data_IF_645798261823
#
_entry.id   IF_645798261823
#
_cell.length_a   1.000
_cell.length_b   1.000
_cell.length_c   1.000
_cell.angle_alpha   90.00
_cell.angle_beta   90.00
_cell.angle_gamma   90.00
#
_symmetry.space_group_name_H-M   'P 1'
#
loop_
_entity.id
_entity.type
_entity.pdbx_description
1 polymer ?
#
# COMPACT_ATOMS: atom_id res chain seq x y z
N UNK A 1 -17.25 39.67 -36.57
CA UNK A 1 -18.35 38.12 -36.56
C UNK A 1 -18.16 38.03 -35.24
N UNK A 2 -19.31 38.53 -34.60
CA UNK A 2 -20.03 38.30 -32.89
C UNK A 2 -20.94 36.95 -33.76
N UNK A 3 -20.55 36.22 -32.22
CA UNK A 3 -21.61 34.88 -32.51
C UNK A 3 -21.84 34.32 -31.09
N UNK A 4 -22.43 35.03 -30.43
CA UNK A 4 -23.04 34.40 -28.88
C UNK A 4 -24.41 33.92 -29.02
N UNK A 5 -24.75 32.52 -29.49
CA UNK A 5 -25.54 31.96 -29.07
C UNK A 5 -26.85 31.88 -27.90
N UNK A 6 -27.52 33.05 -27.93
CA UNK A 6 -28.27 33.20 -26.93
C UNK A 6 -29.77 32.28 -27.46
N UNK A 7 -30.21 31.30 -26.82
CA UNK A 7 -31.11 30.20 -26.66
C UNK A 7 -31.88 31.16 -25.42
N UNK A 8 -33.12 31.67 -26.14
CA UNK A 8 -33.86 32.18 -24.92
C UNK A 8 -35.38 31.95 -25.85
N UNK A 9 -36.32 31.96 -24.84
CA UNK A 9 -37.78 31.44 -24.62
C UNK A 9 -38.11 30.09 -25.14
N UNK A 10 -39.05 29.72 -24.44
CA UNK A 10 -40.48 28.98 -24.99
C UNK A 10 -40.97 29.09 -23.49
N UNK A 11 -42.11 30.09 -23.75
CA UNK A 11 -43.20 30.28 -21.86
C UNK A 11 -43.84 29.13 -22.03
N UNK A 12 -44.06 29.01 -20.82
CA UNK A 12 -45.25 27.89 -20.14
C UNK A 12 -45.42 28.98 -18.59
N UNK A 13 -46.33 29.98 -18.64
CA UNK A 13 -47.08 30.38 -17.81
C UNK A 13 -48.16 29.38 -16.82
N UNK A 14 -47.60 29.69 -15.82
CA UNK A 14 -48.65 29.13 -14.71
C UNK A 14 -48.89 29.70 -13.36
N UNK A 15 -49.67 30.71 -13.25
CA UNK A 15 -49.98 31.65 -12.51
C UNK A 15 -50.82 30.75 -11.35
N UNK A 16 -49.96 30.68 -9.86
CA UNK A 16 -51.23 30.99 -8.93
C UNK A 16 -50.43 31.17 -7.38
N UNK A 17 -51.27 31.85 -6.66
CA UNK A 17 -50.96 31.83 -5.14
C UNK A 17 -49.67 32.07 -4.53
N UNK A 18 -48.79 33.22 -4.36
CA UNK A 18 -48.50 33.48 -3.00
C UNK A 18 -49.63 33.02 -1.64
N UNK A 19 -48.38 32.11 -0.78
CA UNK A 19 -48.68 32.67 0.84
C UNK A 19 -47.98 31.12 1.24
N UNK A 20 -46.95 30.84 1.48
CA UNK A 20 -46.15 29.88 1.88
C UNK A 20 -45.54 30.89 2.86
N UNK A 21 -45.60 30.81 4.72
CA UNK A 21 -44.79 31.59 5.93
C UNK A 21 -43.61 31.20 5.82
N UNK A 22 -43.20 32.60 5.91
CA UNK A 22 -41.73 32.57 6.32
C UNK A 22 -40.96 31.94 7.70
N UNK A 23 -40.15 30.77 7.79
CA UNK A 23 -40.01 30.34 9.09
C UNK A 23 -38.33 30.68 9.07
N UNK A 24 -38.28 31.35 9.82
CA UNK A 24 -37.14 32.21 9.88
C UNK A 24 -36.14 30.99 11.17
N UNK A 25 -35.18 30.25 10.68
CA UNK A 25 -34.43 29.90 11.12
C UNK A 25 -33.93 28.76 10.59
N UNK A 26 -33.12 28.80 9.71
CA UNK A 26 -31.80 28.30 9.53
C UNK A 26 -30.69 29.20 9.44
N UNK A 27 -30.44 29.61 10.87
CA UNK A 27 -29.22 29.34 11.48
C UNK A 27 -27.52 28.32 10.89
N UNK A 28 -27.41 28.67 9.66
CA UNK A 28 -26.04 28.63 8.97
C UNK A 28 -25.08 28.99 9.52
N UNK A 29 -24.65 28.55 10.98
CA UNK A 29 -23.12 28.91 11.73
C UNK A 29 -22.40 29.18 10.91
N UNK A 30 -22.15 30.39 10.00
CA UNK A 30 -21.20 30.80 9.63
C UNK A 30 -19.95 30.37 10.35
N UNK A 31 -19.54 29.03 10.19
CA UNK A 31 -17.83 28.82 10.49
C UNK A 31 -17.13 30.44 10.06
N UNK A 32 -16.30 31.23 11.05
CA UNK A 32 -15.39 31.92 11.25
C UNK A 32 -14.02 30.96 10.63
N UNK A 33 -13.73 30.70 9.31
CA UNK A 33 -12.53 30.67 8.78
C UNK A 33 -11.83 31.16 9.21
N UNK A 34 -10.21 31.32 10.10
CA UNK A 34 -9.57 31.97 10.28
C UNK A 34 -9.47 32.78 8.85
N UNK A 35 -8.57 33.90 8.99
CA UNK A 35 -8.19 34.67 7.27
C UNK A 35 -7.17 33.54 6.86
N UNK A 36 -7.09 33.32 5.89
CA UNK A 36 -6.27 32.33 5.11
C UNK A 36 -4.89 33.19 4.76
N UNK A 37 -3.37 32.12 5.55
CA UNK A 37 -2.73 32.97 6.19
C UNK A 37 -1.83 33.39 4.71
N UNK A 38 -1.65 34.72 4.53
CA UNK A 38 -0.88 34.95 3.09
C UNK A 38 0.25 34.32 2.57
N UNK A 39 -0.11 33.97 1.11
CA UNK A 39 0.92 32.96 0.76
C UNK A 39 2.36 33.73 1.00
N UNK A 40 2.07 35.12 0.92
CA UNK A 40 3.80 35.90 1.11
C UNK A 40 4.63 35.94 2.84
N UNK A 41 3.42 34.97 3.51
CA UNK A 41 4.44 35.01 5.06
C UNK A 41 4.66 33.19 5.08
N UNK A 42 3.81 32.50 4.45
CA UNK A 42 4.43 31.07 4.41
C UNK A 42 5.96 31.43 3.85
N UNK A 43 6.91 30.55 4.31
CA UNK A 43 8.57 30.37 3.48
C UNK A 43 8.05 29.17 2.66
N UNK A 44 8.41 29.72 1.79
CA UNK A 44 9.21 28.51 0.15
C UNK A 44 10.12 28.57 0.90
N UNK A 45 9.32 26.94 0.75
CA UNK A 45 10.44 25.33 1.37
C UNK A 45 10.80 25.09 0.05
N UNK A 46 12.32 25.29 -0.20
CA UNK A 46 13.02 25.32 -1.16
C UNK A 46 13.66 23.49 -1.53
N UNK A 47 13.10 22.77 -1.87
CA UNK A 47 13.32 21.58 -1.83
C UNK A 47 14.76 21.20 -2.44
N UNK A 48 15.50 21.04 -1.69
CA UNK A 48 17.05 20.48 -2.22
C UNK A 48 16.77 18.69 -2.31
N UNK A 49 17.28 18.38 -3.15
CA UNK A 49 17.01 17.18 -3.41
C UNK A 49 17.98 16.65 -2.62
N UNK A 50 18.06 15.36 -2.01
CA UNK A 50 19.24 14.69 -1.34
C UNK A 50 20.49 14.81 -1.91
N UNK A 51 21.76 14.75 -2.08
CA UNK A 51 22.39 15.11 -2.73
C UNK A 51 23.07 13.11 -2.30
N UNK A 52 23.02 12.33 -4.01
CA UNK A 52 23.85 10.98 -2.99
C UNK A 52 24.85 11.35 -3.07
N UNK A 53 25.81 10.61 -2.10
CA UNK A 53 26.88 10.81 -1.50
C UNK A 53 28.16 10.34 -2.51
N UNK A 54 29.26 11.21 -3.13
CA UNK A 54 30.48 11.15 -3.90
C UNK A 54 30.60 9.92 -4.03
N UNK A 55 30.95 9.22 -3.56
CA UNK A 55 31.44 8.04 -3.47
C UNK A 55 30.16 6.70 -4.16
N UNK A 56 29.28 6.90 -3.97
CA UNK A 56 28.10 6.22 -5.00
C UNK A 56 27.83 7.05 -6.57
N UNK A 57 28.31 8.10 -7.19
CA UNK A 57 28.56 8.13 -8.34
C UNK A 57 30.05 8.06 -8.89
N UNK A 58 30.23 7.12 -9.50
CA UNK A 58 31.45 6.11 -10.02
C UNK A 58 31.27 6.42 -11.36
N UNK A 59 31.66 7.71 -12.43
CA UNK A 59 31.51 7.46 -13.39
C UNK A 59 31.19 6.31 -14.68
N UNK A 60 32.10 5.15 -13.60
CA UNK A 60 31.83 4.37 -14.70
C UNK A 60 30.81 3.20 -14.49
N UNK A 61 30.53 3.02 -13.00
CA UNK A 61 28.94 2.58 -12.36
C UNK A 61 27.76 3.27 -13.12
N UNK A 62 27.89 4.47 -13.45
CA UNK A 62 26.77 5.54 -14.20
C UNK A 62 26.73 4.99 -15.69
N UNK A 63 28.03 4.44 -16.18
CA UNK A 63 27.77 4.25 -17.45
C UNK A 63 27.49 2.82 -17.67
N UNK A 64 27.76 1.92 -16.90
CA UNK A 64 27.77 -0.09 -17.00
C UNK A 64 25.79 0.23 -16.74
N UNK A 65 25.20 1.35 -15.86
CA UNK A 65 23.99 1.48 -15.34
C UNK A 65 22.55 2.14 -16.33
N UNK A 66 23.73 2.46 -17.44
CA UNK A 66 22.99 3.34 -18.68
C UNK A 66 22.75 2.57 -19.79
N UNK A 67 24.07 1.88 -20.01
CA UNK A 67 24.19 0.85 -21.29
C UNK A 67 23.69 -0.99 -20.96
N UNK A 68 24.31 -1.21 -19.95
CA UNK A 68 23.70 -2.75 -19.01
C UNK A 68 22.25 -2.71 -18.98
N UNK A 69 21.97 -1.72 -17.74
CA UNK A 69 20.87 -2.10 -16.77
C UNK A 69 19.48 -1.10 -16.94
N UNK A 70 18.87 -1.50 -17.97
CA UNK A 70 17.31 -0.35 -18.22
C UNK A 70 17.70 1.12 -17.44
N UNK A 71 18.02 1.71 -18.85
CA UNK A 71 18.12 3.15 -18.74
C UNK A 71 17.79 3.90 -17.55
N UNK A 72 18.73 4.24 -16.22
CA UNK A 72 18.20 4.63 -15.28
C UNK A 72 18.43 6.15 -15.38
N UNK A 73 17.33 6.71 -15.38
CA UNK A 73 17.47 8.42 -15.64
C UNK A 73 17.43 9.03 -14.85
N UNK A 74 18.50 9.98 -14.56
CA UNK A 74 18.29 10.96 -13.97
C UNK A 74 16.75 11.61 -13.10
N UNK A 75 16.50 12.14 -11.41
CA UNK A 75 15.36 12.05 -11.30
C UNK A 75 13.98 12.42 -11.69
N UNK A 76 15.09 13.05 -12.78
CA UNK A 76 13.65 14.20 -13.75
C UNK A 76 13.06 13.86 -14.91
N UNK A 77 11.31 13.11 -14.52
CA UNK A 77 10.62 12.76 -15.65
C UNK A 77 10.43 11.24 -15.31
N UNK A 78 9.75 10.64 -14.76
CA UNK A 78 8.65 9.82 -14.45
C UNK A 78 7.26 9.66 -15.14
N UNK A 79 7.36 9.64 -16.41
CA UNK A 79 5.75 9.04 -16.90
C UNK A 79 5.29 7.89 -16.13
N UNK A 80 4.49 7.75 -15.31
CA UNK A 80 4.09 6.20 -15.13
C UNK A 80 4.36 4.95 -16.37
N UNK A 81 5.43 3.99 -16.66
CA UNK A 81 5.08 3.58 -17.32
C UNK A 81 3.83 2.52 -17.27
N UNK A 82 3.28 2.03 -17.99
CA UNK A 82 2.10 0.94 -18.66
C UNK A 82 2.82 -0.36 -18.26
N UNK A 83 2.08 -0.64 -16.53
CA UNK A 83 2.62 -1.81 -15.98
C UNK A 83 3.08 -1.38 -14.20
N UNK A 84 3.27 -0.23 -13.94
CA UNK A 84 3.63 0.31 -12.58
C UNK A 84 3.07 0.91 -11.86
N UNK A 85 2.02 0.86 -10.98
CA UNK A 85 1.34 1.49 -10.35
C UNK A 85 1.72 2.77 -9.36
N UNK A 86 2.97 2.72 -8.99
CA UNK A 86 3.43 4.08 -8.98
C UNK A 86 5.13 3.95 -9.00
N UNK A 87 5.56 5.20 -8.62
CA UNK A 87 6.79 6.24 -9.08
C UNK A 87 7.63 4.74 -7.90
N UNK A 88 6.99 5.05 -6.46
CA UNK A 88 7.45 3.86 -6.04
C UNK A 88 8.27 2.36 -6.23
N UNK A 89 7.82 2.16 -6.86
CA UNK A 89 7.26 0.51 -7.33
C UNK A 89 8.40 0.58 -8.20
N UNK A 90 8.81 1.59 -9.40
CA UNK A 90 9.48 1.26 -10.42
C UNK A 90 11.03 1.69 -9.79
N UNK A 91 11.22 2.44 -8.73
CA UNK A 91 12.47 2.66 -8.07
C UNK A 91 12.81 0.95 -7.14
N UNK A 92 11.75 0.58 -6.71
CA UNK A 92 11.83 -0.89 -5.97
C UNK A 92 12.47 -1.88 -7.35
N UNK A 93 11.86 -1.87 -8.25
CA UNK A 93 12.16 -2.94 -9.61
C UNK A 93 13.34 -2.45 -9.76
N UNK A 94 13.75 -1.45 -10.54
CA UNK A 94 15.38 -0.86 -10.23
C UNK A 94 16.57 -1.45 -9.60
N UNK A 95 15.81 -0.97 -8.26
CA UNK A 95 17.27 -1.54 -7.08
C UNK A 95 17.12 -3.21 -7.26
N UNK A 96 16.23 -4.13 -7.46
CA UNK A 96 16.19 -5.31 -7.35
C UNK A 96 17.28 -5.87 -8.84
N UNK A 97 17.01 -5.35 -10.05
CA UNK A 97 17.75 -5.87 -11.17
C UNK A 97 19.03 -5.26 -10.93
N UNK A 98 19.78 -3.24 -10.09
CA UNK A 98 20.96 -3.27 -10.23
C UNK A 98 21.56 -4.26 -8.73
N UNK A 99 20.71 -5.11 -7.74
CA UNK A 99 21.06 -6.32 -6.61
C UNK A 99 21.07 -7.44 -7.07
N UNK A 100 20.74 -7.76 -8.16
CA UNK A 100 20.73 -9.11 -8.83
C UNK A 100 22.21 -9.35 -9.69
N UNK A 101 22.55 -7.74 -10.68
CA UNK A 101 23.65 -8.36 -10.76
C UNK A 101 25.06 -7.63 -10.04
N UNK A 102 25.03 -7.21 -9.13
CA UNK A 102 25.86 -6.78 -8.23
C UNK A 102 25.83 -8.24 -6.92
N UNK A 103 25.17 -8.85 -6.79
CA UNK A 103 24.92 -9.68 -5.92
C UNK A 103 26.31 -10.96 -6.00
N UNK A 104 26.55 -11.30 -6.91
CA UNK A 104 28.30 -13.01 -6.95
C UNK A 104 29.03 -11.15 -6.41
N UNK A 105 28.90 -10.48 -6.67
CA UNK A 105 30.28 -9.62 -6.54
C UNK A 105 30.68 -9.20 -5.00
N UNK A 106 29.31 -8.84 -4.16
CA UNK A 106 28.73 -8.46 -2.94
C UNK A 106 29.22 -9.45 -2.45
N UNK A 107 28.83 -10.74 -2.40
CA UNK A 107 28.94 -12.05 -1.87
C UNK A 107 30.59 -12.81 -1.54
N UNK A 108 31.42 -12.56 -2.76
CA UNK A 108 33.02 -12.64 -3.09
C UNK A 108 33.50 -11.73 -1.46
N UNK A 109 32.88 -9.85 -1.64
CA UNK A 109 33.81 -9.39 -1.38
C UNK A 109 33.51 -9.49 0.33
N UNK A 110 32.02 -9.81 0.54
CA UNK A 110 31.75 -10.43 1.79
C UNK A 110 32.08 -11.33 2.31
N UNK A 111 32.55 -12.35 1.83
CA UNK A 111 33.73 -13.80 2.10
C UNK A 111 34.81 -13.13 2.60
N UNK A 112 35.27 -12.53 1.58
CA UNK A 112 36.89 -12.19 2.19
C UNK A 112 36.83 -10.72 3.56
N UNK A 113 35.60 -10.19 3.48
CA UNK A 113 35.87 -9.66 4.65
C UNK A 113 35.54 -9.61 6.02
N UNK A 114 34.73 -10.81 5.58
CA UNK A 114 34.53 -11.64 7.05
C UNK A 114 35.44 -13.08 7.67
N UNK A 115 36.23 -13.36 6.62
CA UNK A 115 37.41 -14.11 6.79
C UNK A 115 38.23 -13.48 8.19
N UNK A 116 38.14 -14.20 8.73
CA UNK A 116 39.05 -14.19 10.08
C UNK A 116 40.82 -14.32 9.77
N UNK A 117 41.14 -15.84 8.92
CA UNK A 117 42.02 -16.04 8.25
C UNK A 117 43.19 -15.26 7.80
N UNK A 118 42.48 -14.10 6.62
CA UNK A 118 43.05 -13.29 6.14
C UNK A 118 43.44 -11.91 7.02
N UNK A 119 45.10 -11.52 6.06
CA UNK A 119 45.55 -10.34 6.36
C UNK A 119 44.66 -9.21 6.68
N UNK A 120 44.71 -8.25 7.50
CA UNK A 120 43.40 -6.93 7.85
C UNK A 120 43.67 -6.21 6.83
N UNK A 121 44.68 -6.50 6.33
CA UNK A 121 44.97 -5.26 4.68
C UNK A 121 44.02 -5.67 3.40
N UNK A 122 44.11 -7.11 3.34
CA UNK A 122 42.92 -7.25 2.49
C UNK A 122 41.70 -7.19 2.76
N UNK A 123 41.42 -7.55 4.28
CA UNK A 123 39.80 -7.12 4.42
C UNK A 123 39.46 -5.81 4.28
N UNK A 124 40.77 -4.83 4.86
CA UNK A 124 40.35 -3.28 4.54
C UNK A 124 40.41 -2.54 2.99
N UNK A 125 40.98 -3.47 2.40
CA UNK A 125 40.67 -3.49 0.76
C UNK A 125 39.12 -3.59 0.44
N UNK A 126 39.29 -4.67 0.76
CA UNK A 126 37.83 -5.54 0.38
C UNK A 126 36.81 -5.02 0.65
N UNK A 127 36.85 -4.51 1.84
CA UNK A 127 35.53 -3.52 2.57
C UNK A 127 35.77 -1.98 1.77
N UNK A 128 36.83 -1.39 1.40
CA UNK A 128 36.56 -0.12 0.59
C UNK A 128 36.19 -0.69 -0.60
N UNK A 129 36.47 -1.62 -1.37
CA UNK A 129 35.54 -2.19 -2.53
C UNK A 129 34.16 -1.92 -2.30
N UNK A 130 33.61 -2.80 -1.19
CA UNK A 130 32.30 -3.10 -1.10
C UNK A 130 31.58 -1.87 -0.92
N UNK A 131 32.09 -0.43 -0.42
CA UNK A 131 31.59 0.58 -0.19
C UNK A 131 32.08 1.87 -1.19
N UNK A 132 32.61 0.87 -2.58
CA UNK A 132 32.61 1.48 -4.02
C UNK A 132 31.44 1.23 -4.51
N UNK A 133 31.17 0.12 -4.33
CA UNK A 133 29.89 -0.31 -5.35
C UNK A 133 28.13 0.44 -5.17
N UNK A 134 27.65 0.58 -5.99
CA UNK A 134 26.52 1.77 -6.09
C UNK A 134 25.58 1.32 -4.77
N UNK A 135 25.06 2.22 -4.20
CA UNK A 135 24.20 1.77 -2.98
C UNK A 135 23.29 1.46 -3.02
N UNK A 136 21.99 1.62 -4.30
CA UNK A 136 21.23 0.51 -4.84
C UNK A 136 21.38 -1.26 -4.72
N UNK A 137 22.49 -1.45 -4.87
CA UNK A 137 23.16 -2.98 -5.05
C UNK A 137 23.26 -3.77 -3.71
N UNK A 138 22.53 -2.71 -2.67
CA UNK A 138 22.56 -3.29 -1.21
C UNK A 138 21.03 -4.08 -1.27
N UNK A 139 21.52 -5.26 -1.04
CA UNK A 139 19.98 -6.54 -0.67
C UNK A 139 19.40 -6.04 0.32
N UNK A 140 19.64 -5.11 1.44
CA UNK A 140 18.51 -4.71 2.86
C UNK A 140 18.14 -3.61 1.90
N UNK A 141 18.12 -2.88 1.42
CA UNK A 141 17.46 -2.03 0.46
C UNK A 141 15.87 -1.90 -0.37
N UNK A 142 16.37 -3.28 -0.13
CA UNK A 142 14.68 -4.14 -1.11
C UNK A 142 13.58 -4.27 -0.32
N UNK A 143 12.68 -4.05 -0.85
CA UNK A 143 11.44 -3.63 0.13
C UNK A 143 10.61 -4.24 -0.64
N UNK A 144 9.92 -5.60 0.04
CA UNK A 144 8.56 -6.17 -0.18
C UNK A 144 7.06 -5.51 -0.50
N UNK A 145 6.87 -5.26 -1.59
CA UNK A 145 5.41 -4.51 -2.00
C UNK A 145 4.56 -5.05 -2.66
N UNK A 146 3.41 -4.86 -2.41
CA UNK A 146 2.19 -5.61 -3.51
C UNK A 146 2.42 -5.27 -5.36
N UNK A 147 2.21 -6.21 -5.66
CA UNK A 147 2.76 -6.52 -7.28
C UNK A 147 0.98 -5.57 -7.75
N UNK A 148 0.15 -5.64 -7.25
CA UNK A 148 -0.90 -4.79 -7.61
C UNK A 148 -0.79 -3.19 -7.66
N UNK A 149 -0.61 -2.79 -6.12
CA UNK A 149 -1.17 -1.71 -5.53
C UNK A 149 -0.09 -1.03 -5.40
N UNK A 150 1.31 -1.50 -5.16
CA UNK A 150 2.48 -1.12 -4.99
C UNK A 150 2.71 -0.75 -2.87
N UNK A 151 1.83 -1.32 -2.30
CA UNK A 151 1.37 -1.05 -0.83
C UNK A 151 2.89 -1.40 -0.14
N UNK A 152 3.49 -1.40 0.73
CA UNK A 152 4.78 -1.15 1.53
C UNK A 152 4.56 -2.25 2.66
N UNK A 153 3.06 -2.10 3.19
CA UNK A 153 3.07 -2.89 4.73
C UNK A 153 1.99 -3.39 4.54
N UNK A 154 2.08 -4.52 5.53
CA UNK A 154 1.14 -6.15 5.34
C UNK A 154 0.61 -6.67 4.03
N UNK A 155 2.30 -7.08 3.15
CA UNK A 155 2.46 -7.73 2.28
C UNK A 155 2.49 -9.48 2.59
N UNK A 156 1.79 -10.14 1.88
CA UNK A 156 2.16 -11.47 1.95
C UNK A 156 3.11 -12.12 1.27
N UNK A 157 4.05 -12.46 1.75
CA UNK A 157 5.62 -13.05 1.17
C UNK A 157 5.24 -14.21 -0.02
N UNK A 158 4.17 -15.19 0.13
CA UNK A 158 4.06 -16.13 -0.64
C UNK A 158 3.43 -16.07 -1.67
N UNK A 159 2.49 -14.73 -1.87
CA UNK A 159 1.69 -14.28 -2.91
C UNK A 159 2.37 -12.84 -3.26
N UNK A 160 2.78 -12.21 -2.53
CA UNK A 160 3.25 -10.45 -2.96
C UNK A 160 2.55 -9.77 -3.26
N UNK A 161 1.02 -10.04 -2.58
CA UNK A 161 -0.16 -8.87 -2.85
C UNK A 161 -0.24 -8.77 -1.19
N UNK A 162 -0.80 -7.20 -1.21
CA UNK A 162 -1.56 -6.79 -0.17
C UNK A 162 -2.44 -7.31 0.98
N UNK A 163 -2.85 -7.15 2.26
CA UNK A 163 -3.72 -7.82 2.78
C UNK A 163 -5.12 -7.69 2.28
N UNK A 164 -5.19 -6.12 1.61
CA UNK A 164 -6.31 -5.69 1.35
C UNK A 164 -6.83 -7.04 -0.38
N UNK A 165 -5.93 -6.47 -0.96
CA UNK A 165 -6.02 -7.16 -2.28
C UNK A 165 -6.30 -9.17 -2.21
N UNK A 166 -5.44 -9.21 -1.14
CA UNK A 166 -5.38 -10.81 -0.76
C UNK A 166 -6.77 -11.49 0.03
N UNK A 167 -7.80 -10.24 0.92
CA UNK A 167 -8.48 -10.63 1.28
C UNK A 167 -9.83 -10.61 0.13
N UNK A 168 -9.40 -9.71 -0.96
CA UNK A 168 -10.82 -9.65 -2.55
C UNK A 168 -10.63 -10.42 -2.74
N UNK A 169 -9.42 -11.19 -3.06
CA UNK A 169 -9.15 -12.27 -3.80
C UNK A 169 -9.45 -13.75 -3.31
N UNK A 170 -9.24 -13.69 -1.89
CA UNK A 170 -9.92 -14.82 -0.90
C UNK A 170 -11.35 -14.72 -0.78
N UNK A 171 -12.19 -14.10 -0.62
CA UNK A 171 -13.57 -14.01 -0.53
C UNK A 171 -14.45 -14.08 -1.61
N UNK A 172 -14.18 -13.36 -3.15
CA UNK A 172 -14.09 -14.15 -4.25
C UNK A 172 -14.05 -15.37 -5.16
N UNK A 173 -13.07 -16.54 -3.85
CA UNK A 173 -12.83 -17.40 -4.76
C UNK A 173 -11.80 -17.17 -5.72
N UNK A 174 -11.22 -16.36 -6.22
CA UNK A 174 -10.15 -16.34 -6.69
C UNK A 174 -9.08 -17.20 -6.55
N UNK A 175 -8.82 -17.64 -5.19
CA UNK A 175 -7.74 -18.07 -4.68
C UNK A 175 -8.17 -19.29 -4.77
N UNK A 176 -7.13 -20.77 -5.02
CA UNK A 176 -7.45 -21.90 -4.65
C UNK A 176 -7.22 -22.48 -3.24
N UNK A 177 -7.49 -22.75 -2.45
CA UNK A 177 -7.19 -23.34 -1.52
C UNK A 177 -7.11 -22.73 0.20
N UNK A 178 -7.68 -21.03 -0.99
CA UNK A 178 -8.05 -20.28 0.42
C UNK A 178 -9.63 -20.04 0.84
N UNK A 179 -9.58 -20.68 2.07
CA UNK A 179 -11.01 -20.32 2.59
C UNK A 179 -10.76 -19.80 4.16
N UNK A 180 -12.11 -19.43 4.77
CA UNK A 180 -11.70 -18.67 5.92
C UNK A 180 -11.29 -19.57 6.82
N UNK A 181 -10.49 -19.93 7.80
CA UNK A 181 -10.65 -20.41 8.89
C UNK A 181 -11.15 -20.61 9.56
N UNK A 182 -11.84 -21.70 9.54
CA UNK A 182 -13.09 -22.36 10.62
C UNK A 182 -12.26 -23.33 11.62
N UNK A 183 -11.89 -22.87 12.90
CA UNK A 183 -10.88 -23.72 13.71
C UNK A 183 -12.80 -23.95 14.63
N UNK A 184 -13.18 -25.00 14.02
CA UNK A 184 -14.31 -26.34 15.01
C UNK A 184 -13.57 -26.09 16.62
N UNK A 185 -13.89 -24.95 17.35
CA UNK A 185 -13.67 -25.17 18.29
C UNK A 185 -14.43 -26.40 18.51
N UNK A 186 -13.62 -27.58 19.26
CA UNK A 186 -14.03 -28.55 20.80
C UNK A 186 -14.23 -27.63 22.06
N UNK A 187 -14.63 -26.17 21.33
CA UNK A 187 -15.20 -25.71 23.14
C UNK A 187 -16.55 -26.53 22.65
N UNK A 188 -16.22 -26.90 24.23
CA UNK A 188 -17.77 -27.45 24.70
C UNK A 188 -17.71 -25.63 25.00
N UNK A 189 -18.79 -24.92 23.78
CA UNK A 189 -19.61 -23.71 24.28
C UNK A 189 -20.39 -24.36 25.83
N UNK A 190 -20.38 -23.68 26.55
CA UNK A 190 -21.12 -23.95 28.01
C UNK A 190 -22.38 -24.31 27.32
N UNK A 191 -23.43 -24.46 26.31
CA UNK A 191 -23.72 -25.09 25.32
C UNK A 191 -23.89 -25.91 25.40
N UNK A 192 -23.40 -26.90 26.71
CA UNK A 192 -23.91 -28.76 26.40
C UNK A 192 -25.37 -29.11 26.24
N UNK A 193 -26.14 -28.49 26.11
CA UNK A 193 -27.52 -29.13 26.39
C UNK A 193 -28.14 -29.04 25.36
N UNK A 194 -27.88 -28.53 24.09
CA UNK A 194 -28.27 -28.53 22.52
C UNK A 194 -27.16 -29.10 21.29
N UNK A 195 -27.70 -30.74 21.05
CA UNK A 195 -27.55 -31.06 19.77
C UNK A 195 -28.67 -30.20 18.98
N UNK A 196 -28.35 -29.85 17.56
CA UNK A 196 -29.34 -30.10 16.04
C UNK A 196 -28.73 -30.58 15.14
N UNK A 197 -29.62 -31.12 14.54
CA UNK A 197 -31.07 -31.37 14.48
C UNK A 197 -31.47 -31.93 16.36
N UNK A 198 -32.64 -31.61 16.31
CA UNK A 198 -33.14 -32.29 18.18
C UNK A 198 -32.66 -33.82 17.76
N UNK A 199 -32.22 -34.38 19.25
CA UNK A 199 -32.43 -35.87 19.46
C UNK A 199 -33.90 -36.64 19.36
N UNK A 200 -33.58 -37.79 18.41
CA UNK A 200 -35.05 -38.33 18.09
C UNK A 200 -35.57 -38.31 19.60
N UNK A 201 -35.06 -38.46 20.96
CA UNK A 201 -35.87 -38.50 21.88
C UNK A 201 -36.51 -37.38 22.50
N UNK A 202 -36.77 -36.51 21.76
CA UNK A 202 -37.53 -35.12 22.62
C UNK A 202 -38.81 -35.22 22.00
N UNK A 203 -40.01 -34.84 22.31
CA UNK A 203 -41.16 -35.37 21.84
C UNK A 203 -41.58 -34.29 21.10
N UNK A 204 -40.45 -32.78 21.29
CA UNK A 204 -41.29 -31.84 20.59
C UNK A 204 -40.40 -30.66 20.30
N UNK A 205 -40.03 -30.12 19.21
CA UNK A 205 -38.99 -29.03 18.78
C UNK A 205 -39.38 -28.01 20.07
N UNK A 206 -40.48 -27.38 20.41
CA UNK A 206 -41.00 -26.06 21.24
C UNK A 206 -40.29 -26.68 22.80
N UNK A 207 -40.86 -27.60 22.91
CA UNK A 207 -39.98 -27.95 24.41
C UNK A 207 -38.35 -28.07 24.63
N UNK A 208 -37.72 -27.97 23.10
CA UNK A 208 -35.91 -28.41 23.54
C UNK A 208 -35.71 -27.06 23.63
N UNK A 209 -36.08 -26.01 22.46
CA UNK A 209 -36.09 -24.66 22.29
C UNK A 209 -36.43 -23.94 23.87
N UNK A 210 -37.38 -24.57 24.60
CA UNK A 210 -37.80 -23.78 25.75
C UNK A 210 -36.91 -24.01 26.90
N UNK A 211 -36.07 -25.12 27.01
CA UNK A 211 -35.07 -25.80 27.62
C UNK A 211 -34.19 -24.77 27.70
N UNK A 212 -33.53 -24.53 26.71
CA UNK A 212 -32.54 -23.31 26.28
C UNK A 212 -32.51 -22.49 26.63
N UNK A 213 -34.07 -21.55 26.65
CA UNK A 213 -34.17 -20.16 27.21
C UNK A 213 -34.05 -20.15 28.30
N UNK A 214 -34.42 -20.92 29.07
CA UNK A 214 -34.50 -21.80 30.76
C UNK A 214 -32.77 -21.41 31.25
N UNK A 215 -32.18 -22.41 30.67
CA UNK A 215 -30.78 -22.50 31.19
C UNK A 215 -29.65 -21.30 30.78
N UNK A 216 -30.48 -20.13 30.30
CA UNK A 216 -29.64 -19.05 29.66
C UNK A 216 -29.35 -18.13 31.06
N UNK A 217 -29.73 -18.32 31.96
CA UNK A 217 -30.09 -17.29 33.00
C UNK A 217 -28.84 -17.04 34.42
N UNK A 218 -27.98 -18.19 34.49
CA UNK A 218 -26.73 -18.55 35.30
C UNK A 218 -25.50 -18.43 34.24
#
# INVERSE_FOLDING_TARGET
MSGLWRISSMLAACRLSTSLAYVPSLMVRKLHLPPSIPQKIMHQHRYEPYVTPPHHSSPEHEKLLKEELVDFPPYRNRKIRHGFQDARMVRDYKRRIIAAYFSPLRIRLNAIRKNPLLPKDLRDTASLQLHSLPRDSCWTRIMTRCVVTSRRRGCKTRWRVSRIIFRNYADYNRMSGAQWAVWIHQTQCTRRHMLWPPPANVKTVKDYVKRYYENIAD
#
